data_IF_768362119721
#
_entry.id   IF_768362119721
#
_cell.length_a   1.000
_cell.length_b   1.000
_cell.length_c   1.000
_cell.angle_alpha   90.00
_cell.angle_beta   90.00
_cell.angle_gamma   90.00
#
_symmetry.space_group_name_H-M   'P 1'
#
loop_
_entity.id
_entity.type
_entity.pdbx_description
1 polymer ?
#
# COMPACT_ATOMS: atom_id res chain seq x y z
N UNK A 1 -21.24 14.99 9.73
CA UNK A 1 -20.55 14.00 8.57
C UNK A 1 -19.74 14.88 7.57
N UNK A 2 -18.85 14.91 7.28
CA UNK A 2 -18.19 15.77 6.02
C UNK A 2 -18.30 15.19 4.74
N UNK A 3 -18.82 15.26 3.90
CA UNK A 3 -19.01 14.87 2.52
C UNK A 3 -17.48 14.21 1.99
N UNK A 4 -17.82 13.23 1.04
CA UNK A 4 -16.22 12.70 0.67
C UNK A 4 -16.05 13.57 -0.42
N UNK A 5 -14.41 13.95 -0.83
CA UNK A 5 -13.62 14.75 -0.99
C UNK A 5 -12.91 13.46 -2.51
N UNK A 6 -12.91 14.40 -3.70
CA UNK A 6 -12.34 13.73 -4.82
C UNK A 6 -11.08 14.46 -5.50
N UNK A 7 -10.04 13.99 -5.60
CA UNK A 7 -8.85 14.56 -6.51
C UNK A 7 -8.25 13.61 -6.82
N UNK A 8 -7.24 14.41 -7.49
CA UNK A 8 -6.35 13.84 -8.18
C UNK A 8 -5.31 13.56 -7.60
N UNK A 9 -4.54 14.27 -6.65
CA UNK A 9 -3.08 14.07 -5.77
C UNK A 9 -3.43 13.97 -4.42
N UNK A 10 -2.62 13.56 -3.87
CA UNK A 10 -2.33 13.31 -2.06
C UNK A 10 -1.58 14.56 -1.70
N UNK A 11 -2.88 15.42 -0.69
CA UNK A 11 -2.22 16.23 -0.30
C UNK A 11 -1.22 15.96 1.19
N UNK A 12 -0.51 17.18 1.57
CA UNK A 12 0.05 17.23 2.43
C UNK A 12 -0.27 16.28 3.70
N UNK A 13 -1.63 16.85 4.16
CA UNK A 13 -2.35 16.07 5.20
C UNK A 13 -2.64 14.53 4.90
N UNK A 14 -2.77 14.35 3.72
CA UNK A 14 -2.96 13.09 3.09
C UNK A 14 -1.83 11.99 3.50
N UNK A 15 -0.21 12.40 3.15
CA UNK A 15 1.00 11.95 3.29
C UNK A 15 0.51 12.25 4.95
N UNK A 16 0.84 12.74 5.68
CA UNK A 16 1.02 12.70 7.21
C UNK A 16 0.25 11.44 7.97
N UNK A 17 -0.98 11.12 7.41
CA UNK A 17 -2.36 10.16 7.56
C UNK A 17 -1.12 8.78 6.91
N UNK A 18 -1.04 8.58 5.54
CA UNK A 18 -0.70 7.74 5.21
C UNK A 18 1.08 7.22 6.00
N UNK A 19 1.58 8.18 6.85
CA UNK A 19 3.03 7.74 7.24
C UNK A 19 2.87 7.09 8.51
N UNK A 20 1.69 6.97 9.03
CA UNK A 20 1.46 5.67 10.26
C UNK A 20 1.21 4.68 9.66
N UNK A 21 1.29 4.25 10.69
CA UNK A 21 1.34 2.53 10.69
C UNK A 21 0.50 1.63 10.73
N UNK A 22 -0.44 1.89 9.31
CA UNK A 22 -1.77 1.52 9.34
C UNK A 22 -1.83 0.60 7.85
N UNK A 23 -2.58 0.22 8.02
CA UNK A 23 -3.17 -1.54 6.95
C UNK A 23 -3.54 -0.75 5.90
N UNK A 24 -3.01 -0.81 4.38
CA UNK A 24 -4.37 -0.65 3.49
C UNK A 24 -4.82 -1.92 3.01
N UNK A 25 -5.72 -1.63 2.13
CA UNK A 25 -6.50 -2.89 1.94
C UNK A 25 -6.40 -2.37 0.13
N UNK A 26 -5.45 -3.40 -0.43
CA UNK A 26 -5.37 -3.59 -1.82
C UNK A 26 -6.02 -4.38 -2.73
N UNK A 27 -6.74 -3.82 -3.69
CA UNK A 27 -7.96 -4.27 -4.47
C UNK A 27 -7.16 -4.30 -6.38
N UNK A 28 -7.08 -5.31 -6.87
CA UNK A 28 -6.96 -5.17 -8.30
C UNK A 28 -7.68 -5.39 -8.92
N UNK A 29 -7.73 -5.28 -10.45
CA UNK A 29 -8.95 -5.15 -11.37
C UNK A 29 -8.99 -6.38 -12.23
N UNK A 30 -8.22 -7.48 -12.09
CA UNK A 30 -8.22 -8.15 -12.87
C UNK A 30 -9.05 -9.84 -12.85
N UNK A 31 -9.96 -10.03 -13.60
CA UNK A 31 -10.31 -12.03 -13.44
C UNK A 31 -12.47 -11.85 -13.15
N UNK A 32 -12.95 -12.81 -13.41
CA UNK A 32 -14.04 -12.67 -13.71
C UNK A 32 -14.96 -12.83 -12.26
N UNK A 33 -13.95 -13.24 -10.90
CA UNK A 33 -14.91 -13.14 -9.75
C UNK A 33 -14.36 -11.64 -9.06
N UNK A 34 -15.43 -11.12 -8.15
CA UNK A 34 -14.98 -9.64 -7.36
C UNK A 34 -13.97 -9.92 -7.43
N UNK A 35 -12.85 -8.83 -7.59
CA UNK A 35 -11.28 -8.55 -6.86
C UNK A 35 -11.43 -8.94 -5.51
N UNK A 36 -10.66 -9.52 -4.67
CA UNK A 36 -10.06 -9.71 -3.21
C UNK A 36 -9.53 -8.41 -2.80
N UNK A 37 -10.22 -7.89 -1.61
CA UNK A 37 -9.46 -6.97 -1.28
C UNK A 37 -8.76 -8.20 -0.18
N UNK A 38 -6.90 -7.26 0.19
CA UNK A 38 -6.08 -7.94 0.86
C UNK A 38 -5.39 -6.47 1.60
N UNK A 39 -4.88 -6.50 2.90
CA UNK A 39 -4.35 -6.35 3.48
C UNK A 39 -2.66 -6.27 3.40
N UNK A 40 -2.48 -4.52 3.19
CA UNK A 40 -0.68 -5.08 2.98
C UNK A 40 -0.15 -4.15 3.85
N UNK A 41 1.07 -3.74 3.71
CA UNK A 41 1.94 -3.02 4.28
C UNK A 41 2.34 -2.21 2.99
N UNK A 42 1.98 -0.56 3.67
CA UNK A 42 2.58 0.36 2.04
C UNK A 42 3.53 1.35 2.41
N UNK A 43 3.91 1.94 1.57
CA UNK A 43 4.58 3.63 1.99
C UNK A 43 3.88 4.69 0.90
N UNK A 44 3.82 5.87 1.50
CA UNK A 44 3.19 6.51 0.61
C UNK A 44 4.72 7.88 0.61
N UNK A 45 4.94 7.77 -0.87
CA UNK A 45 6.37 8.75 -0.97
C UNK A 45 5.84 10.30 -1.30
N UNK A 46 7.04 11.52 -1.03
CA UNK A 46 6.78 12.39 -1.26
C UNK A 46 6.24 13.32 -2.49
N UNK A 47 6.53 11.96 -3.28
CA UNK A 47 6.34 12.61 -4.91
C UNK A 47 4.50 11.71 -5.10
N UNK A 48 4.07 11.58 -4.22
CA UNK A 48 2.64 11.16 -4.29
C UNK A 48 2.25 9.56 -4.58
N UNK A 49 3.21 9.20 -4.97
CA UNK A 49 2.82 7.46 -5.26
C UNK A 49 3.08 6.26 -3.95
N UNK A 50 2.28 5.61 -4.04
CA UNK A 50 2.01 4.66 -2.76
C UNK A 50 2.58 3.24 -3.44
N UNK A 51 3.40 2.68 -2.39
CA UNK A 51 4.16 1.70 -2.83
C UNK A 51 4.23 0.59 -2.16
N UNK A 52 4.79 -0.76 -2.60
CA UNK A 52 4.27 -1.80 -1.32
C UNK A 52 5.51 -2.90 -2.04
N UNK A 53 5.65 -3.68 -1.55
CA UNK A 53 6.55 -5.05 -2.26
C UNK A 53 5.90 -6.58 -2.31
N UNK A 54 6.01 -7.10 -2.48
CA UNK A 54 5.78 -8.59 -3.06
C UNK A 54 6.46 -9.35 -3.88
N UNK A 55 6.52 -10.91 -3.64
CA UNK A 55 7.08 -11.66 -4.30
C UNK A 55 6.89 -11.46 -5.80
N UNK A 56 7.69 -11.89 -7.26
CA UNK A 56 7.93 -11.42 -8.45
C UNK A 56 6.32 -12.36 -9.35
N UNK A 57 6.41 -13.39 -8.04
CA UNK A 57 5.39 -14.43 -8.78
C UNK A 57 3.81 -14.55 -8.25
N UNK A 58 3.65 -13.84 -7.49
CA UNK A 58 2.27 -13.44 -6.33
C UNK A 58 1.23 -13.50 -7.87
N UNK A 59 0.06 -13.87 -7.08
CA UNK A 59 -1.30 -13.61 -7.81
C UNK A 59 -1.35 -12.21 -8.03
N UNK A 60 -1.11 -11.39 -6.94
CA UNK A 60 -1.56 -9.70 -7.22
C UNK A 60 -0.71 -9.33 -8.21
N UNK A 61 0.68 -10.07 -8.57
CA UNK A 61 1.46 -9.38 -9.58
C UNK A 61 0.91 -9.94 -10.90
N UNK A 62 0.78 -10.81 -10.74
CA UNK A 62 0.15 -12.04 -12.22
C UNK A 62 -1.34 -11.28 -12.41
N UNK A 63 -1.85 -10.15 -11.64
CA UNK A 63 -3.33 -9.61 -11.61
C UNK A 63 -2.91 -8.02 -12.33
N UNK A 64 -2.12 -7.68 -11.76
CA UNK A 64 -1.38 -6.33 -11.98
C UNK A 64 -0.48 -6.13 -13.64
N UNK A 65 -0.55 -7.37 -13.80
CA UNK A 65 -0.09 -7.79 -15.28
C UNK A 65 -0.93 -7.61 -16.32
N UNK A 66 -1.93 -8.42 -15.73
CA UNK A 66 -2.67 -8.34 -16.83
C UNK A 66 -3.92 -7.16 -16.84
N UNK A 67 -3.83 -5.71 -16.19
CA UNK A 67 -5.26 -4.83 -15.50
C UNK A 67 -4.21 -4.30 -14.51
N UNK A 68 -3.36 -3.61 -14.98
CA UNK A 68 -2.53 -2.43 -14.02
C UNK A 68 -3.16 -1.73 -13.12
N UNK A 69 -4.86 -1.55 -13.17
CA UNK A 69 -5.46 -0.92 -12.18
C UNK A 69 -5.49 -1.56 -10.99
N UNK A 70 -5.28 -0.56 -9.83
CA UNK A 70 -5.87 -0.83 -8.31
C UNK A 70 -5.85 0.15 -7.69
N UNK A 71 -6.53 0.09 -6.39
CA UNK A 71 -6.81 0.90 -5.78
C UNK A 71 -6.54 0.25 -4.18
N UNK A 72 -5.87 1.28 -3.23
CA UNK A 72 -5.80 1.00 -1.79
C UNK A 72 -6.46 1.88 -0.80
N UNK A 73 -7.29 1.62 0.05
CA UNK A 73 -7.67 1.95 0.54
C UNK A 73 -7.34 2.09 2.38
N UNK A 74 -6.88 3.27 3.12
CA UNK A 74 -6.82 3.33 4.60
C UNK A 74 -7.68 3.79 5.36
N UNK A 75 -7.85 3.27 6.57
CA UNK A 75 -8.71 4.14 7.53
C UNK A 75 -8.10 4.05 8.80
N UNK A 76 -8.15 5.17 9.47
CA UNK A 76 -7.60 4.86 10.49
C UNK A 76 -8.33 4.27 11.50
N UNK A 77 -7.69 3.62 12.64
CA UNK A 77 -8.27 2.70 13.35
C UNK A 77 -9.61 2.99 14.26
N UNK A 78 -9.92 2.02 14.85
CA UNK A 78 -11.77 1.93 15.01
C UNK A 78 -11.72 2.58 16.57
N UNK A 79 -11.23 2.78 16.98
CA UNK A 79 -10.99 3.62 18.22
C UNK A 79 -10.86 4.91 18.13
N UNK A 80 -10.68 5.90 17.12
CA UNK A 80 -10.29 6.80 16.74
C UNK A 80 -11.53 7.61 15.82
N UNK A 81 -11.49 8.85 15.91
CA UNK A 81 -12.88 9.05 14.67
C UNK A 81 -12.57 8.82 13.09
N UNK A 82 -13.67 8.66 12.74
CA UNK A 82 -13.59 7.94 11.28
C UNK A 82 -13.15 8.53 10.37
N UNK A 83 -11.91 8.64 9.44
CA UNK A 83 -11.28 8.88 8.32
C UNK A 83 -10.98 7.82 7.46
N UNK A 84 -10.83 7.93 6.41
CA UNK A 84 -10.09 7.13 5.24
C UNK A 84 -9.77 7.84 4.17
N UNK A 85 -8.69 7.31 3.36
CA UNK A 85 -8.35 7.72 2.50
C UNK A 85 -8.15 6.67 0.76
N UNK A 86 -8.81 6.95 0.33
CA UNK A 86 -8.72 5.85 -0.96
C UNK A 86 -8.22 6.28 -2.17
N UNK A 87 -6.70 5.55 -2.74
CA UNK A 87 -6.29 5.85 -3.75
C UNK A 87 -6.42 5.19 -4.85
N UNK A 88 -6.98 5.21 -5.97
CA UNK A 88 -6.84 4.57 -7.62
C UNK A 88 -6.04 5.34 -8.27
N UNK A 89 -5.87 4.27 -9.64
CA UNK A 89 -4.70 4.37 -10.63
C UNK A 89 -3.96 3.24 -10.77
N UNK A 90 -2.83 3.30 -11.22
CA UNK A 90 -2.13 2.56 -12.70
C UNK A 90 -1.07 2.43 -11.30
N UNK A 91 -0.68 0.81 -11.40
CA UNK A 91 0.34 0.53 -11.08
C UNK A 91 1.13 -0.30 -12.02
N UNK A 92 2.91 0.16 -11.30
CA UNK A 92 3.76 -0.36 -12.21
C UNK A 92 4.40 -1.30 -11.62
N UNK A 93 5.47 -2.53 -11.90
CA UNK A 93 6.22 -3.27 -10.87
C UNK A 93 7.46 -2.60 -11.67
N UNK A 94 8.83 -2.80 -10.60
CA UNK A 94 9.43 -2.18 -10.58
C UNK A 94 10.99 -3.44 -9.76
N UNK A 95 11.66 -3.86 -10.44
CA UNK A 95 12.44 -4.82 -10.31
C UNK A 95 13.41 -4.14 -9.00
N UNK A 96 13.68 -2.86 -8.96
CA UNK A 96 14.81 -1.81 -7.75
C UNK A 96 13.70 -1.45 -6.76
N UNK A 97 14.88 -1.62 -5.66
CA UNK A 97 14.16 -1.10 -4.41
C UNK A 97 13.57 -1.64 -3.26
N UNK A 98 13.23 -2.79 -3.82
CA UNK A 98 12.06 -3.67 -3.08
C UNK A 98 12.61 -4.29 -2.04
N UNK A 99 13.79 -4.19 -1.55
CA UNK A 99 14.50 -4.78 -0.04
C UNK A 99 14.66 -3.53 0.67
N UNK A 100 15.09 -2.39 0.06
CA UNK A 100 15.67 -0.90 0.77
C UNK A 100 14.03 -0.94 1.14
N UNK A 101 12.93 -0.95 0.75
CA UNK A 101 11.44 -1.11 1.18
C UNK A 101 10.80 -1.73 2.18
N UNK A 102 10.86 -2.52 1.83
CA UNK A 102 10.73 -4.21 2.90
C UNK A 102 11.70 -3.82 4.29
N UNK A 103 12.64 -3.25 4.44
CA UNK A 103 13.49 -3.15 5.46
C UNK A 103 12.77 -1.98 6.05
N UNK A 104 12.53 -0.84 5.50
CA UNK A 104 11.78 0.15 6.29
C UNK A 104 10.24 0.00 6.37
N UNK A 105 9.50 -0.44 5.62
CA UNK A 105 8.13 -1.50 6.34
C UNK A 105 8.30 -2.12 7.50
N UNK A 106 9.40 -2.87 6.96
CA UNK A 106 9.37 -3.85 8.59
C UNK A 106 9.32 -3.09 9.47
N UNK A 107 10.96 -1.74 9.52
CA UNK A 107 10.78 -1.44 10.86
C UNK A 107 9.70 -0.06 11.04
N UNK A 108 8.52 0.16 10.16
CA UNK A 108 7.37 0.84 10.48
C UNK A 108 6.43 -0.32 11.38
N UNK A 109 6.24 -1.82 11.07
CA UNK A 109 5.22 -2.63 11.93
C UNK A 109 5.56 -2.72 12.60
N UNK A 110 6.78 -3.50 12.78
CA UNK A 110 7.29 -4.57 13.60
C UNK A 110 7.88 -3.77 14.52
N UNK A 111 8.61 -4.77 15.46
CA UNK A 111 9.66 -4.42 16.95
C UNK A 111 10.93 -5.62 15.79
N UNK A 112 12.01 -4.73 15.41
CA UNK A 112 12.95 -5.43 14.84
C UNK A 112 13.90 -5.65 16.14
N UNK A 113 13.92 -5.86 17.35
CA UNK A 113 14.54 -6.10 18.34
C UNK A 113 14.31 -7.35 18.79
N UNK A 114 12.80 -7.59 18.41
CA UNK A 114 12.31 -8.91 18.76
C UNK A 114 13.12 -10.18 17.72
N UNK A 115 13.85 -11.25 18.25
CA UNK A 115 14.57 -11.66 17.44
C UNK A 115 13.83 -12.03 16.36
N UNK A 116 12.42 -13.02 16.92
CA UNK A 116 11.49 -13.64 15.99
C UNK A 116 11.32 -12.69 14.34
N UNK A 117 10.86 -11.34 14.85
CA UNK A 117 10.60 -10.69 13.71
C UNK A 117 11.87 -10.16 12.85
N UNK A 118 13.12 -9.88 13.52
CA UNK A 118 14.41 -9.72 12.95
C UNK A 118 14.74 -11.36 11.94
N UNK A 119 13.95 -11.99 12.25
CA UNK A 119 14.23 -13.57 11.73
C UNK A 119 13.13 -13.70 10.78
N UNK A 120 12.06 -12.69 10.46
CA UNK A 120 10.91 -12.90 9.83
C UNK A 120 11.65 -11.74 8.58
N UNK A 121 12.21 -10.44 8.95
CA UNK A 121 12.15 -9.91 7.59
C UNK A 121 14.00 -10.23 7.16
N UNK A 122 14.55 -10.80 7.64
CA UNK A 122 15.63 -11.92 6.82
C UNK A 122 15.38 -12.88 5.85
N UNK A 123 14.28 -13.75 6.34
CA UNK A 123 13.23 -14.06 5.12
C UNK A 123 13.14 -13.66 3.92
N UNK A 124 12.16 -12.65 4.52
CA UNK A 124 11.94 -11.78 3.20
C UNK A 124 12.63 -11.48 2.52
N UNK A 125 14.07 -11.19 2.97
CA UNK A 125 15.23 -10.39 2.20
C UNK A 125 16.28 -11.34 1.76
N UNK A 126 16.02 -12.36 1.67
CA UNK A 126 16.76 -13.87 1.14
C UNK A 126 15.89 -14.54 0.10
N UNK A 127 14.43 -13.29 -0.18
CA UNK A 127 13.84 -14.20 -1.16
C UNK A 127 13.77 -12.62 -2.15
N UNK A 128 13.88 -13.24 -3.60
CA UNK A 128 13.31 -12.35 -4.61
C UNK A 128 12.14 -11.22 -4.73
N UNK A 129 11.86 -10.06 -4.17
CA UNK A 129 11.17 -9.18 -4.02
C UNK A 129 10.61 -7.91 -5.01
N UNK A 130 9.81 -7.72 -5.77
CA UNK A 130 9.30 -6.36 -6.53
C UNK A 130 8.51 -5.74 -5.76
N UNK A 131 8.83 -3.92 -6.42
CA UNK A 131 8.44 -3.15 -5.58
C UNK A 131 6.83 -2.96 -6.74
N UNK A 132 5.53 -2.44 -6.30
CA UNK A 132 4.29 -2.55 -6.75
C UNK A 132 4.58 -0.39 -6.70
N UNK A 133 4.35 0.28 -7.65
CA UNK A 133 4.10 1.84 -7.10
C UNK A 133 2.89 2.05 -7.99
N UNK A 134 2.12 2.32 -7.10
CA UNK A 134 0.74 2.80 -7.60
C UNK A 134 0.60 4.46 -7.70
N UNK A 135 0.78 4.59 -9.10
CA UNK A 135 0.29 6.23 -9.84
C UNK A 135 -0.80 6.18 -9.51
N UNK A 136 -1.45 7.81 -8.50
CA UNK A 136 -2.72 7.94 -8.09
C UNK A 136 -3.38 8.80 -9.97
N UNK A 137 -4.60 8.11 -9.90
CA UNK A 137 -5.56 9.17 -10.70
C UNK A 137 -7.00 9.80 -9.84
N UNK A 138 -7.10 8.95 -9.20
CA UNK A 138 -8.48 9.17 -8.40
C UNK A 138 -8.25 8.98 -6.43
N UNK A 139 -7.78 10.53 -5.89
CA UNK A 139 -7.86 9.88 -4.38
C UNK A 139 -9.24 10.78 -4.02
N UNK A 140 -9.39 9.81 -3.09
CA UNK A 140 -10.85 10.36 -2.37
C UNK A 140 -10.48 10.01 -1.08
N UNK A 141 -11.38 11.25 -0.01
CA UNK A 141 -10.82 10.89 1.72
C UNK A 141 -12.69 11.62 1.97
N UNK A 142 -12.55 11.15 3.50
CA UNK A 142 -13.61 11.16 3.81
C UNK A 142 -13.07 11.47 5.42
N UNK A 143 -13.49 12.22 6.10
CA UNK A 143 -13.44 12.91 7.80
C UNK A 143 -14.38 13.06 8.41
N UNK A 144 -15.06 12.50 9.37
CA UNK A 144 -15.92 12.77 10.58
C UNK A 144 -16.15 13.73 11.38
#
# INVERSE_FOLDING_TARGET
>A
MSDGQSDEHLTPDDLAFLARPLLGFLTTAAGPAPPPSRPVWFEATPDGTVQLFTGPDTLKIRRLRRDPRAAITVAAPADERERWVSVAGRATIETDGAHDLAERLAARYWDLDDPVRAADLAGILAEDQVRVVLHPEEVRRVTF
#
